data_IF_106187410289
#
_entry.id   IF_106187410289
#
_cell.length_a   1.000
_cell.length_b   1.000
_cell.length_c   1.000
_cell.angle_alpha   90.00
_cell.angle_beta   90.00
_cell.angle_gamma   90.00
#
_symmetry.space_group_name_H-M   'P 1'
#
loop_
_entity.id
_entity.type
_entity.pdbx_description
1 polymer ?
#
# COMPACT_ATOMS: atom_id res chain seq x y z
N UNK A 1 1.11 16.14 6.59
CA UNK A 1 0.10 16.85 5.70
C UNK A 1 -0.66 15.89 6.39
N UNK A 2 -2.06 16.85 6.17
CA UNK A 2 -3.41 15.91 6.56
C UNK A 2 -4.35 15.42 5.10
N UNK A 3 -4.73 14.74 4.81
CA UNK A 3 -5.01 13.96 3.49
C UNK A 3 -6.54 13.94 3.58
N UNK A 4 -7.02 13.26 4.79
CA UNK A 4 -8.86 13.38 4.97
C UNK A 4 -9.07 13.92 5.68
N UNK A 5 -9.67 15.40 5.38
CA UNK A 5 -9.99 16.20 6.45
C UNK A 5 -11.02 15.93 7.40
N UNK A 6 -12.49 15.20 6.44
CA UNK A 6 -13.51 15.10 7.23
C UNK A 6 -13.10 13.96 8.72
N UNK A 7 -12.55 13.11 8.27
CA UNK A 7 -11.46 12.44 9.56
C UNK A 7 -10.80 13.06 10.25
N UNK A 8 -9.64 14.10 9.44
CA UNK A 8 -8.36 14.66 10.61
C UNK A 8 -7.53 13.16 10.47
N UNK A 9 -7.40 12.80 9.17
CA UNK A 9 -6.04 11.80 8.99
C UNK A 9 -4.69 12.05 8.22
N UNK A 10 -3.69 12.10 9.04
CA UNK A 10 -2.78 12.53 8.40
C UNK A 10 -1.87 11.66 7.35
N UNK A 11 -0.64 12.28 6.55
CA UNK A 11 -0.28 11.05 5.95
C UNK A 11 0.61 10.62 6.83
N UNK A 12 1.33 10.78 7.98
CA UNK A 12 2.27 9.94 8.76
C UNK A 12 1.24 8.93 9.70
N UNK A 13 -0.06 8.93 9.60
CA UNK A 13 -0.84 7.98 10.55
C UNK A 13 -0.86 7.02 9.06
N UNK A 14 -1.64 7.58 7.98
CA UNK A 14 -1.69 6.28 6.91
C UNK A 14 -0.57 5.68 6.40
N UNK A 15 1.14 6.16 6.83
CA UNK A 15 2.23 5.57 6.14
C UNK A 15 2.76 4.83 7.37
N UNK A 16 2.50 4.85 8.77
CA UNK A 16 2.79 3.98 10.21
C UNK A 16 2.16 2.67 9.74
N UNK A 17 0.71 2.53 9.28
CA UNK A 17 -0.42 1.60 9.67
C UNK A 17 -0.13 1.04 8.21
N UNK A 18 0.59 1.46 7.15
CA UNK A 18 0.75 0.77 5.66
C UNK A 18 1.98 -0.15 5.97
N UNK A 19 3.39 0.64 6.37
CA UNK A 19 4.34 -0.23 7.06
C UNK A 19 4.23 -0.98 7.97
N UNK A 20 3.39 -1.19 9.64
CA UNK A 20 2.59 -2.16 9.63
C UNK A 20 1.98 -3.27 9.18
N UNK A 21 1.89 -3.23 7.65
CA UNK A 21 1.46 -4.41 7.00
C UNK A 21 0.21 -4.46 6.75
N UNK A 22 -0.48 -3.02 6.96
CA UNK A 22 -2.21 -3.15 6.82
C UNK A 22 -2.24 -2.80 5.55
N UNK A 23 -3.54 -3.14 4.64
CA UNK A 23 -3.97 -3.51 3.47
C UNK A 23 -4.31 -2.03 3.37
N UNK A 24 -5.03 -1.21 2.58
CA UNK A 24 -5.80 0.06 2.56
C UNK A 24 -6.99 0.19 3.12
N UNK A 25 -8.09 -1.26 2.76
CA UNK A 25 -9.07 -1.60 3.23
C UNK A 25 -9.16 -1.70 4.89
N UNK A 26 -8.08 -2.21 5.72
CA UNK A 26 -7.79 -2.44 6.91
C UNK A 26 -7.52 -0.88 6.95
N UNK A 27 -6.64 0.02 6.63
CA UNK A 27 -6.58 1.83 7.65
C UNK A 27 -7.92 2.37 6.98
N UNK A 28 -8.29 1.63 6.21
CA UNK A 28 -9.83 2.87 5.78
C UNK A 28 -10.47 2.33 7.10
N UNK A 29 -10.80 0.90 7.78
CA UNK A 29 -11.54 0.45 8.85
C UNK A 29 -11.35 1.07 10.17
N UNK A 30 -9.48 1.08 10.41
CA UNK A 30 -9.32 2.25 11.63
C UNK A 30 -9.19 3.52 11.64
N UNK A 31 -8.77 3.83 10.05
CA UNK A 31 -8.86 5.69 10.23
C UNK A 31 -9.86 6.23 10.37
N UNK A 32 -10.87 5.35 9.65
CA UNK A 32 -12.30 5.78 8.95
C UNK A 32 -11.87 6.86 7.53
N UNK A 33 -10.43 7.23 6.96
CA UNK A 33 -10.11 7.83 5.86
C UNK A 33 -11.17 7.69 4.94
N UNK A 34 -11.38 8.58 4.00
CA UNK A 34 -12.00 7.83 3.02
C UNK A 34 -13.58 7.90 2.85
N UNK A 35 -13.92 7.25 4.17
CA UNK A 35 -15.29 7.11 4.48
C UNK A 35 -16.28 8.45 4.70
N UNK A 36 -16.15 9.12 4.37
CA UNK A 36 -17.29 10.29 4.32
C UNK A 36 -17.07 10.87 2.88
N UNK A 37 -16.41 11.98 2.18
CA UNK A 37 -16.47 12.63 1.12
C UNK A 37 -16.12 11.95 0.10
N UNK A 38 -14.67 10.94 0.42
CA UNK A 38 -13.98 9.95 -0.88
C UNK A 38 -13.33 10.68 -1.67
N UNK A 39 -13.38 12.25 -1.30
CA UNK A 39 -12.23 13.20 -2.56
C UNK A 39 -10.62 12.77 -1.78
N UNK A 40 -10.89 11.88 -0.80
CA UNK A 40 -8.81 11.90 -0.10
C UNK A 40 -8.68 10.44 -0.72
N UNK A 41 -9.50 9.43 -1.58
CA UNK A 41 -9.36 8.00 -1.74
C UNK A 41 -7.76 7.68 -2.69
N UNK A 42 -7.73 8.25 -3.59
CA UNK A 42 -6.85 8.08 -4.64
C UNK A 42 -5.25 9.15 -3.59
N UNK A 43 -5.07 9.72 -2.86
CA UNK A 43 -3.93 9.96 -2.37
C UNK A 43 -3.50 9.20 -1.11
N UNK A 44 -4.80 9.02 -0.55
CA UNK A 44 -4.50 7.65 0.67
C UNK A 44 -3.88 6.74 0.18
N UNK A 45 -4.61 5.82 -1.16
CA UNK A 45 -3.92 5.13 -1.93
C UNK A 45 -2.74 4.83 -1.87
N UNK A 46 -2.55 5.99 -2.84
CA UNK A 46 -0.86 6.50 -3.26
C UNK A 46 -0.45 6.23 -2.24
N UNK A 47 -0.27 6.87 -1.37
CA UNK A 47 0.83 6.77 0.28
C UNK A 47 0.76 4.91 0.71
N UNK A 48 -0.18 4.37 0.54
CA UNK A 48 -0.25 2.74 0.88
C UNK A 48 0.45 2.42 0.07
N UNK A 49 0.48 2.58 -1.36
CA UNK A 49 1.24 2.01 -2.61
C UNK A 49 2.62 2.36 -2.46
N UNK A 50 3.06 3.25 -2.03
CA UNK A 50 4.51 3.76 -2.00
C UNK A 50 4.88 3.14 -0.82
N UNK A 51 4.53 3.02 0.48
CA UNK A 51 4.80 2.01 1.27
C UNK A 51 4.91 0.50 0.66
N UNK A 52 4.18 0.04 0.00
CA UNK A 52 4.09 -1.37 -0.46
C UNK A 52 5.86 -1.29 -1.43
N UNK A 53 6.29 -0.92 -1.91
CA UNK A 53 7.43 -0.84 -2.82
C UNK A 53 9.06 -0.84 -2.19
N UNK A 54 8.57 -0.20 -1.12
CA UNK A 54 10.12 -0.04 0.26
C UNK A 54 10.16 -1.24 0.26
N UNK A 55 10.13 -2.41 0.19
CA UNK A 55 11.24 -3.90 0.48
C UNK A 55 12.49 -3.22 0.46
N UNK A 56 13.10 -3.41 1.36
CA UNK A 56 14.40 -3.27 1.32
C UNK A 56 15.45 -4.82 0.25
N UNK A 57 15.32 -4.44 -0.52
CA UNK A 57 16.25 -5.67 -1.17
C UNK A 57 17.30 -5.83 -0.15
N UNK A 58 16.76 -6.72 0.47
CA UNK A 58 17.86 -7.95 1.54
C UNK A 58 18.52 -8.64 -0.19
N UNK A 59 20.01 -7.92 0.12
CA UNK A 59 20.40 -8.33 -1.62
C UNK A 59 20.30 -10.31 -1.60
N UNK A 60 19.57 -10.48 -2.59
CA UNK A 60 19.62 -11.56 -2.55
C UNK A 60 20.55 -12.05 -4.53
N UNK A 61 21.71 -12.44 -3.97
CA UNK A 61 22.13 -12.79 -4.80
C UNK A 61 21.71 -13.95 -5.89
N UNK A 62 21.27 -14.04 -7.08
CA UNK A 62 20.73 -14.79 -7.92
C UNK A 62 21.52 -16.16 -7.89
N UNK A 63 21.19 -17.48 -7.95
CA UNK A 63 21.78 -18.34 -8.28
C UNK A 63 20.29 -19.11 -8.54
N UNK A 64 19.46 -19.18 -9.08
CA UNK A 64 18.79 -20.66 -10.03
C UNK A 64 17.72 -21.33 -9.61
N UNK A 65 16.68 -21.02 -9.80
CA UNK A 65 15.60 -21.89 -10.26
C UNK A 65 14.94 -21.65 -11.27
N UNK A 66 15.85 -22.15 -12.54
CA UNK A 66 14.49 -22.45 -13.46
C UNK A 66 13.47 -23.54 -13.51
N UNK A 67 12.44 -23.94 -13.94
CA UNK A 67 11.33 -24.31 -14.40
C UNK A 67 9.78 -24.05 -13.47
N UNK A 68 9.30 -23.26 -14.00
CA UNK A 68 7.68 -23.49 -14.74
C UNK A 68 6.74 -23.43 -15.80
N UNK A 69 7.25 -23.55 -16.35
CA UNK A 69 6.11 -23.48 -17.94
C UNK A 69 4.67 -23.97 -17.63
N UNK A 70 3.78 -23.19 -18.54
CA UNK A 70 2.62 -23.48 -19.27
C UNK A 70 2.16 -22.16 -20.70
N UNK A 71 2.62 -22.97 -21.53
CA UNK A 71 2.00 -23.24 -23.18
C UNK A 71 0.71 -21.65 -23.07
N UNK A 72 1.30 -21.18 -23.84
CA UNK A 72 0.28 -20.39 -24.95
C UNK A 72 0.93 -20.21 -26.80
N UNK A 73 0.62 -21.53 -27.64
CA UNK A 73 -0.17 -21.18 -28.25
C UNK A 73 -0.06 -20.78 -29.28
N UNK A 74 0.39 -21.06 -30.59
CA UNK A 74 0.54 -21.06 -32.13
C UNK A 74 1.80 -21.18 -32.92
#
# INVERSE_FOLDING_TARGET
MIVCVCKRVSDREIVRHAHSGMSFDDIQLELGVATCCGRCESCARELVDQCSVSRPVAALHDVGAAHRGLAAAA
#
